data_IF_469236275993
#
_entry.id   IF_469236275993
#
_cell.length_a   1.000
_cell.length_b   1.000
_cell.length_c   1.000
_cell.angle_alpha   90.00
_cell.angle_beta   90.00
_cell.angle_gamma   90.00
#
_symmetry.space_group_name_H-M   'P 1'
#
loop_
_entity.id
_entity.type
_entity.pdbx_description
1 polymer ?
#
# COMPACT_ATOMS: atom_id res chain seq x y z
N UNK A 1 18.64 -7.80 -41.71
CA UNK A 1 17.39 -7.37 -40.76
C UNK A 1 18.03 -7.27 -39.35
N UNK A 2 18.17 -5.99 -39.06
CA UNK A 2 18.83 -5.49 -37.98
C UNK A 2 17.59 -5.55 -36.62
N UNK A 3 17.69 -6.32 -35.99
CA UNK A 3 16.66 -6.71 -34.71
C UNK A 3 16.31 -5.55 -33.74
N UNK A 4 15.30 -5.21 -33.57
CA UNK A 4 15.26 -4.05 -32.37
C UNK A 4 16.08 -3.37 -31.54
N UNK A 5 16.55 -2.63 -31.13
CA UNK A 5 17.73 -2.21 -30.26
C UNK A 5 16.87 -2.47 -28.66
N UNK A 6 16.72 -3.51 -28.35
CA UNK A 6 16.27 -3.73 -27.31
C UNK A 6 17.38 -2.74 -25.54
N UNK A 7 17.43 -1.86 -25.73
CA UNK A 7 18.00 -0.88 -25.15
C UNK A 7 17.87 -1.53 -24.08
N UNK A 8 19.04 -1.75 -23.21
CA UNK A 8 19.12 -1.82 -22.03
C UNK A 8 18.19 -1.31 -20.92
N UNK A 9 16.90 -1.59 -20.94
CA UNK A 9 16.01 -1.68 -19.35
C UNK A 9 16.74 -1.12 -18.38
N UNK A 10 16.47 0.11 -18.27
CA UNK A 10 17.27 0.29 -16.50
C UNK A 10 16.74 -0.45 -15.33
N UNK A 11 17.82 -1.17 -14.53
CA UNK A 11 17.38 -2.03 -13.50
C UNK A 11 16.04 -1.26 -12.46
N UNK A 12 14.95 -2.52 -12.08
CA UNK A 12 14.35 -1.86 -10.74
C UNK A 12 14.89 -1.98 -9.63
N UNK A 13 15.12 -1.14 -8.69
CA UNK A 13 15.56 -0.89 -7.41
C UNK A 13 14.24 -0.79 -6.45
N UNK A 14 14.83 -1.45 -5.20
CA UNK A 14 13.65 -1.19 -4.77
C UNK A 14 14.38 -0.51 -2.88
N UNK A 15 14.12 0.06 -2.79
CA UNK A 15 15.60 1.35 -1.62
C UNK A 15 14.43 1.25 -0.19
N UNK A 16 14.85 1.17 0.46
CA UNK A 16 14.20 1.07 1.75
C UNK A 16 14.10 3.02 2.45
N UNK A 17 13.22 3.38 2.87
CA UNK A 17 13.35 5.26 3.80
C UNK A 17 13.77 4.84 5.21
N UNK A 18 14.74 5.03 5.18
CA UNK A 18 15.23 4.79 6.71
C UNK A 18 14.93 5.87 7.58
N UNK A 19 15.14 5.93 8.95
CA UNK A 19 15.23 6.81 9.91
C UNK A 19 14.27 7.60 9.88
N UNK A 20 12.78 7.02 9.32
CA UNK A 20 11.38 7.95 9.72
C UNK A 20 10.73 7.78 11.23
N UNK A 21 10.83 8.57 12.38
CA UNK A 21 9.85 9.11 13.44
C UNK A 21 9.02 8.16 13.44
N UNK A 22 8.43 7.63 14.68
CA UNK A 22 7.27 7.04 15.26
C UNK A 22 6.17 8.49 15.15
N UNK A 23 5.37 7.63 14.10
CA UNK A 23 4.09 8.84 13.84
C UNK A 23 2.90 9.22 14.65
N UNK A 24 2.44 10.31 14.67
CA UNK A 24 1.35 10.36 15.59
C UNK A 24 0.39 11.56 14.89
N UNK A 25 -0.74 11.45 15.15
CA UNK A 25 -1.81 12.41 14.62
C UNK A 25 -1.62 13.45 14.31
N UNK A 26 -1.32 14.39 13.33
CA UNK A 26 -1.10 15.65 12.63
C UNK A 26 0.01 15.86 11.79
N UNK A 27 1.02 14.37 12.27
CA UNK A 27 2.23 14.56 11.70
C UNK A 27 2.40 15.04 10.12
N UNK A 28 3.65 15.14 10.01
CA UNK A 28 3.69 15.72 8.46
C UNK A 28 4.54 14.59 7.38
N UNK A 29 3.70 13.84 7.33
CA UNK A 29 4.53 12.26 6.78
C UNK A 29 5.36 12.89 5.50
N UNK A 30 4.93 13.82 4.44
CA UNK A 30 5.75 14.43 3.88
C UNK A 30 7.10 14.78 4.15
N UNK A 31 6.91 15.92 5.11
CA UNK A 31 8.22 16.20 5.04
C UNK A 31 9.05 15.50 5.91
N UNK A 32 9.08 14.52 6.48
CA UNK A 32 9.60 13.43 7.20
C UNK A 32 10.15 12.73 6.05
N UNK A 33 9.13 12.02 5.02
CA UNK A 33 9.69 11.18 3.72
C UNK A 33 10.84 12.16 3.00
N UNK A 34 10.78 13.23 2.77
CA UNK A 34 11.45 14.02 2.20
C UNK A 34 13.00 14.48 2.90
N UNK A 35 12.71 14.72 4.01
CA UNK A 35 13.83 13.98 5.04
C UNK A 35 15.05 13.13 5.16
N UNK A 36 14.03 12.10 5.29
CA UNK A 36 15.06 10.72 5.19
C UNK A 36 15.33 10.44 3.88
N UNK A 37 14.88 10.66 2.44
CA UNK A 37 14.62 10.44 1.48
C UNK A 37 14.86 11.76 0.54
N UNK A 38 16.11 12.52 0.62
CA UNK A 38 16.83 13.78 0.05
C UNK A 38 16.85 13.50 -1.75
N UNK A 39 16.78 12.09 -2.07
CA UNK A 39 17.46 11.22 -3.24
C UNK A 39 16.34 11.05 -4.38
N UNK A 40 14.70 11.11 -3.71
CA UNK A 40 13.93 11.20 -4.27
C UNK A 40 14.08 11.97 -5.58
N UNK A 41 13.32 11.25 -6.83
CA UNK A 41 13.45 11.94 -8.01
C UNK A 41 11.61 11.56 -8.94
N UNK A 42 11.77 12.29 -10.37
CA UNK A 42 10.91 12.17 -10.66
C UNK A 42 10.99 10.30 -11.42
N UNK A 43 9.66 9.66 -11.40
CA UNK A 43 9.47 8.11 -12.06
C UNK A 43 9.58 7.59 -10.53
N UNK A 44 9.78 8.35 -9.29
CA UNK A 44 9.72 7.37 -8.19
C UNK A 44 8.75 6.63 -7.96
N UNK A 45 8.07 5.29 -7.66
CA UNK A 45 6.88 5.23 -6.72
C UNK A 45 7.55 5.25 -5.74
N UNK A 46 7.01 6.17 -4.49
CA UNK A 46 6.56 5.87 -3.17
C UNK A 46 5.21 4.87 -2.62
N UNK A 47 6.08 3.62 -1.92
CA UNK A 47 5.24 2.92 -1.42
C UNK A 47 4.72 2.82 0.21
N UNK A 48 3.82 3.32 0.85
CA UNK A 48 4.21 3.82 2.02
C UNK A 48 2.71 2.75 2.48
N UNK A 49 3.30 2.27 4.23
CA UNK A 49 1.99 1.02 4.97
C UNK A 49 1.26 1.98 5.08
N UNK A 50 -0.12 1.79 5.25
CA UNK A 50 -1.54 2.48 5.28
C UNK A 50 -1.32 2.78 6.61
N UNK A 51 -0.31 2.12 7.74
CA UNK A 51 -0.54 2.06 9.35
C UNK A 51 0.03 3.74 10.01
N UNK A 52 0.82 3.99 8.69
CA UNK A 52 1.66 5.00 9.23
C UNK A 52 1.15 6.55 8.70
N UNK A 53 0.08 6.54 7.49
CA UNK A 53 -1.12 6.63 7.08
C UNK A 53 -2.15 7.18 8.18
N UNK A 54 -2.54 6.18 8.54
CA UNK A 54 -3.51 6.20 9.47
C UNK A 54 -3.65 6.60 10.88
N UNK A 55 -1.83 6.82 11.14
CA UNK A 55 -1.49 7.26 12.48
C UNK A 55 -1.38 9.10 12.17
N UNK A 56 -0.59 9.49 11.14
CA UNK A 56 -0.97 10.88 11.00
C UNK A 56 -2.48 11.57 10.33
N UNK A 57 -3.45 10.44 9.91
CA UNK A 57 -4.61 10.92 9.85
C UNK A 57 -5.61 10.81 11.23
N UNK A 58 -5.19 10.62 12.35
CA UNK A 58 -5.77 10.14 13.50
C UNK A 58 -6.32 8.99 13.53
N UNK A 59 -6.62 7.73 12.75
CA UNK A 59 -7.45 7.05 12.38
C UNK A 59 -6.99 5.85 13.31
N UNK A 60 -6.71 6.09 14.88
CA UNK A 60 -6.12 5.46 16.11
C UNK A 60 -7.38 5.46 16.90
N UNK A 61 -7.92 4.79 17.30
CA UNK A 61 -9.00 4.19 18.57
C UNK A 61 -8.03 3.56 19.42
N UNK A 62 -7.98 4.49 20.95
CA UNK A 62 -7.52 4.34 22.35
C UNK A 62 -8.94 2.65 22.16
N UNK A 63 -7.54 1.84 23.37
CA UNK A 63 -8.48 0.39 23.75
C UNK A 63 -8.68 0.07 24.83
N UNK A 64 -8.88 -0.30 25.48
CA UNK A 64 -9.01 -1.02 27.01
C UNK A 64 -7.47 -1.80 26.99
N UNK A 65 -6.64 -1.70 28.49
CA UNK A 65 -5.49 -2.64 28.46
C UNK A 65 -6.16 -4.32 28.38
N UNK A 66 -7.42 -4.35 29.16
CA UNK A 66 -8.29 -5.62 29.46
C UNK A 66 -9.00 -6.59 28.16
N UNK A 67 -8.27 -8.02 27.77
CA UNK A 67 -8.45 -8.27 26.68
C UNK A 67 -10.01 -8.67 26.16
N UNK A 68 -10.63 -8.80 27.03
CA UNK A 68 -11.97 -9.04 26.62
C UNK A 68 -12.88 -7.96 26.29
N UNK A 69 -12.51 -6.68 26.78
CA UNK A 69 -13.11 -5.41 26.23
C UNK A 69 -12.21 -4.96 24.71
N UNK A 70 -10.81 -5.50 24.97
CA UNK A 70 -10.67 -4.64 23.62
C UNK A 70 -11.08 -5.95 22.51
N UNK A 71 -11.12 -7.02 22.61
CA UNK A 71 -11.39 -7.94 21.86
C UNK A 71 -12.72 -7.44 21.28
N UNK A 72 -13.90 -7.33 22.48
CA UNK A 72 -15.44 -6.46 22.56
C UNK A 72 -14.98 -5.21 21.47
N UNK A 73 -14.29 -4.23 21.93
CA UNK A 73 -14.07 -3.22 21.05
C UNK A 73 -13.54 -2.89 19.63
N UNK A 74 -12.88 -4.35 19.44
CA UNK A 74 -12.39 -5.07 17.91
C UNK A 74 -12.87 -5.27 17.13
N UNK A 75 -14.33 -6.10 17.87
CA UNK A 75 -15.32 -6.94 17.19
C UNK A 75 -16.01 -5.60 16.38
N UNK A 76 -16.41 -4.34 17.06
CA UNK A 76 -17.36 -3.17 17.27
C UNK A 76 -16.77 -2.76 16.05
N UNK A 77 -15.21 -2.48 16.04
CA UNK A 77 -15.23 -1.69 15.06
C UNK A 77 -14.88 -2.27 13.62
N UNK A 78 -14.88 -3.79 14.07
CA UNK A 78 -14.97 -4.09 12.48
C UNK A 78 -16.18 -4.52 12.00
N UNK A 79 -17.14 -4.69 12.78
CA UNK A 79 -18.58 -4.29 11.72
C UNK A 79 -19.22 -3.13 11.56
N UNK A 80 -18.52 -2.01 12.02
CA UNK A 80 -18.17 -0.69 11.31
C UNK A 80 -17.66 -0.18 10.38
N UNK A 81 -16.54 -0.93 10.49
CA UNK A 81 -16.12 -0.99 8.77
C UNK A 81 -16.38 -1.79 8.03
N UNK A 82 -17.04 -3.21 8.13
CA UNK A 82 -17.08 -3.97 7.41
C UNK A 82 -18.46 -3.82 6.74
N UNK A 83 -18.62 -3.76 5.03
CA UNK A 83 -19.86 -3.96 4.42
C UNK A 83 -20.46 -5.45 4.56
N UNK A 84 -19.47 -6.08 4.46
CA UNK A 84 -20.32 -7.99 4.48
C UNK A 84 -19.40 -8.71 4.58
N UNK A 85 -19.77 -9.80 5.97
CA UNK A 85 -18.91 -10.63 6.17
C UNK A 85 -18.93 -11.88 4.78
N UNK A 86 -17.64 -12.18 4.81
CA UNK A 86 -17.50 -13.13 3.32
C UNK A 86 -17.02 -14.44 4.09
N UNK A 87 -16.30 -14.53 4.93
CA UNK A 87 -15.92 -16.28 5.56
C UNK A 87 -15.48 -15.66 7.31
N UNK A 88 -15.78 -16.79 7.79
CA UNK A 88 -15.11 -16.92 8.96
C UNK A 88 -14.67 -18.01 9.08
N UNK A 89 -13.11 -17.92 10.03
CA UNK A 89 -12.62 -19.41 10.92
C UNK A 89 -12.07 -18.93 11.96
N UNK A 90 -12.72 -19.55 12.73
CA UNK A 90 -12.57 -19.43 14.33
C UNK A 90 -12.61 -17.89 14.89
N UNK A 91 -11.47 -17.28 15.48
CA UNK A 91 -11.84 -15.33 15.62
C UNK A 91 -11.33 -14.83 14.32
N UNK A 92 -11.04 -15.47 13.07
CA UNK A 92 -10.81 -14.11 12.22
C UNK A 92 -11.70 -14.62 10.90
N UNK A 93 -12.51 -13.09 10.94
CA UNK A 93 -13.40 -12.30 9.51
C UNK A 93 -12.66 -12.00 8.75
N UNK A 94 -13.28 -12.75 7.74
CA UNK A 94 -12.35 -12.31 6.34
C UNK A 94 -14.13 -11.19 5.88
N UNK A 95 -14.13 -9.86 5.25
CA UNK A 95 -15.13 -9.16 5.49
C UNK A 95 -14.70 -8.59 3.92
N UNK A 96 -15.39 -7.48 3.36
CA UNK A 96 -15.29 -6.70 2.47
C UNK A 96 -15.78 -5.24 3.10
N UNK A 97 -15.12 -4.51 3.02
CA UNK A 97 -15.27 -2.76 3.52
C UNK A 97 -15.79 -2.13 2.49
N UNK A 98 -16.45 -0.78 2.64
CA UNK A 98 -16.60 0.15 2.31
C UNK A 98 -16.10 0.24 0.39
N UNK A 99 -14.27 0.10 0.68
CA UNK A 99 -14.08 0.60 -0.58
C UNK A 99 -13.91 -0.72 -1.56
N UNK A 100 -14.10 -1.70 -1.20
CA UNK A 100 -14.53 -3.14 -1.91
C UNK A 100 -13.22 -4.02 -1.76
N UNK A 101 -12.58 -3.37 -0.47
CA UNK A 101 -11.33 -4.97 -0.31
C UNK A 101 -11.68 -5.76 0.97
N UNK A 102 -10.94 -6.73 0.60
CA UNK A 102 -11.66 -7.86 1.03
C UNK A 102 -10.02 -8.92 1.34
N UNK A 103 -10.86 -8.89 3.04
CA UNK A 103 -9.45 -8.68 3.59
C UNK A 103 -9.72 -8.86 5.44
N UNK A 104 -8.91 -9.37 5.93
CA UNK A 104 -9.21 -9.91 7.41
C UNK A 104 -9.60 -8.52 8.33
N UNK A 105 -10.90 -8.85 9.40
CA UNK A 105 -10.92 -7.95 10.01
C UNK A 105 -11.53 -6.58 9.13
N UNK A 106 -11.61 -6.50 8.31
CA UNK A 106 -11.58 -5.12 7.54
C UNK A 106 -10.59 -4.09 7.96
N UNK A 107 -9.72 -4.40 7.66
CA UNK A 107 -8.16 -3.90 8.18
C UNK A 107 -8.01 -3.46 9.44
N UNK A 108 -8.74 -3.36 10.84
CA UNK A 108 -8.54 -3.32 12.01
C UNK A 108 -7.84 -4.10 12.48
N UNK A 109 -6.40 -3.46 12.58
CA UNK A 109 -4.93 -4.26 13.12
C UNK A 109 -4.56 -3.53 14.85
N UNK A 110 -4.33 -4.54 15.14
CA UNK A 110 -3.52 -4.26 16.38
C UNK A 110 -1.83 -4.21 16.89
N UNK A 111 -1.35 -4.38 15.49
CA UNK A 111 0.28 -4.44 15.13
C UNK A 111 0.77 -3.48 14.91
N UNK A 112 1.82 -3.18 14.87
CA UNK A 112 2.83 -1.76 15.20
C UNK A 112 2.14 -0.54 15.64
N UNK A 113 1.05 -0.80 16.80
CA UNK A 113 1.01 0.16 17.17
C UNK A 113 0.65 0.00 18.85
N UNK A 114 0.49 0.73 20.15
CA UNK A 114 0.69 0.70 21.31
C UNK A 114 -0.18 -0.18 21.33
N UNK A 115 0.14 -0.92 22.74
CA UNK A 115 -1.33 -2.31 23.09
C UNK A 115 -2.84 -1.64 24.06
N UNK A 116 -2.11 0.09 24.16
CA UNK A 116 -3.89 0.72 24.34
C UNK A 116 -4.64 0.83 23.01
N UNK A 117 -4.07 0.99 21.61
CA UNK A 117 -4.56 1.08 20.67
C UNK A 117 -4.89 0.17 19.47
N UNK A 118 -5.66 0.54 18.68
CA UNK A 118 -5.89 -0.22 17.64
C UNK A 118 -5.87 1.10 16.19
N UNK A 119 -5.43 0.71 15.14
CA UNK A 119 -5.41 1.13 14.18
C UNK A 119 -6.91 0.57 12.93
N UNK A 120 -7.15 2.05 12.41
CA UNK A 120 -8.28 1.86 11.10
C UNK A 120 -7.69 1.52 10.05
N UNK A 121 -8.10 1.42 8.69
CA UNK A 121 -7.34 2.00 7.64
C UNK A 121 -7.93 3.83 7.34
N UNK A 122 -6.93 4.41 6.93
CA UNK A 122 -7.39 5.61 6.28
C UNK A 122 -9.00 5.72 5.43
N UNK A 123 -9.77 6.77 5.67
CA UNK A 123 -10.73 6.74 5.42
C UNK A 123 -11.34 6.88 3.70
N UNK A 124 -9.94 7.31 3.05
CA UNK A 124 -10.29 7.62 1.96
C UNK A 124 -8.62 7.33 1.35
N UNK A 125 -8.40 6.13 0.85
CA UNK A 125 -6.59 5.47 0.69
C UNK A 125 -6.29 5.99 -0.76
N UNK A 126 -7.53 6.33 -1.83
CA UNK A 126 -7.03 7.16 -2.72
C UNK A 126 -6.63 8.48 -2.42
N UNK A 127 -7.92 9.22 -1.79
CA UNK A 127 -7.90 10.68 -1.57
C UNK A 127 -6.04 10.73 -1.25
N UNK A 128 -5.83 9.99 -0.21
CA UNK A 128 -4.97 10.07 1.26
C UNK A 128 -3.31 9.58 0.41
N UNK A 129 -3.33 9.02 -0.77
CA UNK A 129 -2.08 8.99 -1.60
C UNK A 129 -2.11 9.94 -2.34
N UNK A 130 -3.67 10.58 -3.05
CA UNK A 130 -3.22 12.21 -3.95
C UNK A 130 -2.44 12.93 -2.95
N UNK A 131 -3.17 13.25 -2.23
CA UNK A 131 -2.88 14.08 -0.98
C UNK A 131 -1.17 14.16 -0.59
N UNK A 132 -0.64 12.72 -0.55
CA UNK A 132 0.57 13.06 0.11
C UNK A 132 1.76 12.96 -1.15
N UNK A 133 1.38 12.63 -2.62
CA UNK A 133 1.65 12.92 -3.33
C UNK A 133 2.22 14.27 -3.95
N UNK A 134 0.60 15.28 -3.76
CA UNK A 134 1.11 16.51 -3.64
C UNK A 134 2.12 17.23 -3.17
N UNK A 135 1.82 16.45 -1.39
CA UNK A 135 2.72 17.44 -0.61
C UNK A 135 4.41 17.10 -0.69
N UNK A 136 4.67 15.92 -1.09
CA UNK A 136 5.59 15.41 -1.68
C UNK A 136 6.70 16.54 -2.94
N UNK A 137 5.83 16.71 -4.08
CA UNK A 137 6.01 17.25 -5.38
C UNK A 137 6.79 18.61 -4.84
N UNK A 138 5.65 19.30 -3.97
CA UNK A 138 5.58 20.35 -3.19
C UNK A 138 6.54 20.59 -2.83
N UNK A 139 7.19 19.65 -1.56
CA UNK A 139 8.32 19.91 -0.73
C UNK A 139 10.25 19.38 -1.23
N UNK A 140 9.51 18.17 -2.02
CA UNK A 140 11.15 17.50 -1.90
C UNK A 140 11.22 18.12 -4.14
N UNK A 141 10.31 18.69 -4.61
CA UNK A 141 10.38 18.66 -6.01
C UNK A 141 10.21 17.71 -6.83
N UNK A 142 9.70 16.25 -6.52
CA UNK A 142 10.13 14.98 -7.10
C UNK A 142 8.60 14.78 -7.71
N UNK A 143 8.49 14.57 -8.92
CA UNK A 143 7.29 13.97 -9.53
C UNK A 143 6.81 12.71 -9.09
N UNK A 144 6.45 12.29 -8.10
CA UNK A 144 6.34 10.85 -7.80
C UNK A 144 4.89 9.81 -8.01
N UNK A 145 4.97 9.10 -7.82
CA UNK A 145 3.63 7.83 -7.86
C UNK A 145 3.77 7.48 -6.32
N UNK A 146 2.91 7.51 -5.88
CA UNK A 146 2.42 7.26 -4.36
C UNK A 146 1.47 5.75 -4.83
N UNK A 147 2.03 4.70 -3.39
CA UNK A 147 0.85 3.55 -3.02
C UNK A 147 0.98 3.53 -1.84
N UNK A 148 -0.53 3.02 -1.31
CA UNK A 148 -0.44 2.87 -0.03
C UNK A 148 -0.83 1.55 0.00
N UNK A 149 -0.39 0.65 1.11
CA UNK A 149 -0.23 -0.60 1.05
C UNK A 149 -0.89 -1.17 2.72
N UNK A 150 -1.33 -1.94 2.50
CA UNK A 150 -1.98 -3.07 3.47
C UNK A 150 -1.78 -4.68 3.50
N UNK A 151 -1.15 -5.69 4.36
CA UNK A 151 -0.55 -6.89 4.61
C UNK A 151 -2.27 -7.98 4.32
N UNK A 152 -2.45 -8.21 3.23
CA UNK A 152 -3.06 -8.95 3.05
C UNK A 152 -2.88 -10.47 3.24
N UNK A 153 -4.02 -11.56 3.37
CA UNK A 153 -4.05 -13.11 2.46
C UNK A 153 -3.82 -12.83 1.55
N UNK A 154 -3.69 -14.18 1.10
CA UNK A 154 -4.00 -14.66 -0.18
C UNK A 154 -5.22 -15.94 -0.60
N UNK A 155 -6.11 -15.33 -1.94
CA UNK A 155 -6.67 -16.07 -1.71
C UNK A 155 -6.16 -17.80 -2.15
N UNK A 156 -6.58 -19.44 -2.00
CA UNK A 156 -5.76 -20.49 -2.46
C UNK A 156 -4.76 -20.31 -2.43
N UNK A 157 -3.72 -19.63 -1.60
CA UNK A 157 -2.13 -19.82 -1.42
C UNK A 157 -1.76 -19.36 0.32
N UNK A 158 -1.17 -19.74 0.90
CA UNK A 158 -0.39 -19.84 1.92
C UNK A 158 0.10 -17.81 1.92
N UNK A 159 0.59 -17.83 3.18
CA UNK A 159 1.46 -15.91 3.58
C UNK A 159 0.46 -15.43 3.08
N UNK A 160 1.16 -14.15 3.58
CA UNK A 160 0.42 -12.34 3.42
C UNK A 160 1.34 -12.10 2.44
N UNK A 161 1.01 -10.90 1.69
CA UNK A 161 1.59 -10.03 1.10
C UNK A 161 0.98 -8.54 1.13
N UNK A 162 1.79 -7.48 1.15
CA UNK A 162 1.11 -6.18 0.40
C UNK A 162 0.57 -6.30 -0.49
N UNK A 163 -0.47 -5.70 -0.45
CA UNK A 163 -1.17 -5.19 -1.58
C UNK A 163 -1.98 -3.75 -1.56
N UNK A 164 -1.69 -3.44 -2.78
CA UNK A 164 -2.54 -1.65 -3.15
C UNK A 164 -3.63 -1.47 -2.32
N UNK A 165 -4.18 -0.53 -1.65
CA UNK A 165 -5.14 0.09 -1.06
C UNK A 165 -5.75 1.10 -1.47
N UNK A 166 -4.74 2.04 -1.67
CA UNK A 166 -4.84 3.44 -2.52
C UNK A 166 -3.45 3.98 -3.70
N UNK A 167 -3.91 4.44 -4.16
CA UNK A 167 -2.78 5.02 -5.22
C UNK A 167 -2.97 6.70 -5.83
N UNK A 168 -1.64 6.96 -6.49
CA UNK A 168 -1.72 8.23 -7.02
C UNK A 168 -0.74 8.30 -8.08
N UNK A 169 -0.84 8.71 -9.28
CA UNK A 169 -0.29 9.14 -10.32
C UNK A 169 0.64 7.44 -10.78
N UNK A 170 -0.01 6.44 -10.97
CA UNK A 170 0.40 5.30 -11.30
C UNK A 170 -0.79 4.49 -11.20
N UNK A 171 -0.88 3.64 -13.09
CA UNK A 171 -2.07 2.66 -13.14
C UNK A 171 -2.01 2.17 -12.13
N UNK A 172 -3.48 1.45 -11.69
CA UNK A 172 -3.49 0.58 -10.62
C UNK A 172 -3.33 -1.04 -11.75
N UNK A 173 -4.26 -1.26 -12.79
CA UNK A 173 -3.89 -2.02 -13.88
C UNK A 173 -3.77 -1.68 -14.86
N UNK A 174 -2.66 -2.77 -15.60
CA UNK A 174 -2.01 -2.66 -17.02
C UNK A 174 -2.81 -3.60 -17.79
N UNK A 175 -3.88 -3.17 -19.00
CA UNK A 175 -4.68 -4.34 -20.03
C UNK A 175 -3.66 -4.58 -21.10
N UNK A 176 -3.64 -5.70 -21.55
CA UNK A 176 -3.09 -5.45 -23.18
C UNK A 176 -4.36 -6.10 -23.63
N UNK A 177 -5.22 -6.24 -23.17
CA UNK A 177 -6.45 -6.45 -24.28
C UNK A 177 -6.46 -5.71 -25.56
N UNK A 178 -6.17 -6.59 -26.86
CA UNK A 178 -6.11 -5.88 -28.38
C UNK A 178 -5.10 -5.79 -28.76
N UNK A 179 -3.67 -6.24 -27.75
CA UNK A 179 -2.14 -6.25 -28.01
C UNK A 179 -2.20 -7.40 -28.78
N UNK A 180 -0.77 -7.92 -29.80
CA UNK A 180 -0.59 -9.27 -30.12
C UNK A 180 0.35 -9.63 -29.54
N UNK A 181 1.03 -11.18 -29.12
CA UNK A 181 2.19 -11.55 -28.62
C UNK A 181 2.90 -11.61 -30.29
N UNK A 182 4.32 -11.86 -30.01
CA UNK A 182 5.58 -11.98 -30.44
C UNK A 182 4.98 -12.63 -31.16
N UNK A 183 4.02 -14.01 -31.80
CA UNK A 183 3.24 -15.10 -32.79
C UNK A 183 2.65 -14.66 -33.47
N UNK A 184 2.01 -12.96 -32.68
CA UNK A 184 0.27 -12.08 -33.75
C UNK A 184 -0.61 -12.99 -32.93
N UNK A 185 -0.61 -13.82 -32.44
CA UNK A 185 -1.92 -14.20 -31.33
C UNK A 185 -2.54 -12.56 -30.44
N UNK A 186 -3.83 -12.25 -30.43
CA UNK A 186 -4.58 -11.26 -29.88
C UNK A 186 -4.50 -11.75 -28.88
N UNK A 187 -4.45 -11.01 -27.58
CA UNK A 187 -4.40 -11.00 -26.14
C UNK A 187 -5.88 -10.68 -25.92
N UNK A 188 -6.69 -11.33 -24.73
CA UNK A 188 -7.93 -11.02 -25.10
C UNK A 188 -8.23 -10.19 -23.36
N UNK A 189 -7.40 -11.22 -22.51
CA UNK A 189 -8.17 -11.25 -21.07
C UNK A 189 -6.99 -10.75 -20.22
N UNK A 190 -5.57 -10.17 -20.53
CA UNK A 190 -4.33 -10.77 -19.66
C UNK A 190 -4.54 -9.02 -19.55
N UNK A 191 -4.67 -8.89 -17.82
CA UNK A 191 -4.62 -7.36 -16.99
C UNK A 191 -3.77 -8.15 -15.79
N UNK A 192 -2.47 -7.30 -15.46
CA UNK A 192 -1.71 -7.14 -14.64
C UNK A 192 -1.88 -6.19 -13.83
N UNK A 193 -1.83 -6.31 -12.44
CA UNK A 193 -2.17 -5.68 -11.37
C UNK A 193 -1.39 -5.05 -11.12
N UNK A 194 -0.53 -3.55 -11.62
CA UNK A 194 0.68 -3.01 -11.50
C UNK A 194 1.03 -2.51 -10.35
N UNK A 195 -0.05 -2.10 -9.52
CA UNK A 195 0.20 -1.46 -8.61
C UNK A 195 0.79 -2.72 -7.29
N UNK A 196 -0.41 -3.86 -7.03
CA UNK A 196 -0.25 -5.15 -6.26
C UNK A 196 1.06 -5.72 -7.03
N UNK A 197 1.67 -5.48 -7.31
CA UNK A 197 3.40 -6.19 -7.86
C UNK A 197 4.13 -5.38 -7.32
N UNK A 198 3.76 -3.93 -7.27
CA UNK A 198 4.63 -3.07 -6.52
C UNK A 198 4.97 -2.65 -5.17
N UNK A 199 3.76 -2.98 -4.36
CA UNK A 199 2.88 -3.20 -3.33
C UNK A 199 3.90 -4.45 -2.74
N UNK A 200 3.39 -5.30 -2.95
CA UNK A 200 4.44 -6.54 -2.81
C UNK A 200 6.07 -6.69 -2.62
N UNK A 201 6.56 -5.94 -4.44
CA UNK A 201 7.93 -6.11 -4.20
C UNK A 201 8.49 -5.09 -3.07
N UNK A 202 7.97 -3.74 -2.38
CA UNK A 202 8.13 -3.20 -1.72
C UNK A 202 8.28 -3.46 -0.34
N UNK A 203 7.14 -4.55 0.00
CA UNK A 203 7.50 -5.04 0.93
C UNK A 203 8.45 -6.43 1.21
N UNK A 204 9.97 -6.37 0.42
CA UNK A 204 10.32 -7.14 0.35
C UNK A 204 11.92 -6.64 1.90
N UNK A 205 11.81 -5.25 1.33
CA UNK A 205 12.74 -4.55 2.39
C UNK A 205 11.90 -3.51 3.21
N UNK A 206 10.62 -3.25 3.16
CA UNK A 206 10.04 -2.78 4.40
C UNK A 206 9.85 -4.15 5.40
N UNK A 207 9.61 -5.02 5.62
CA UNK A 207 9.44 -6.18 6.31
C UNK A 207 8.58 -5.60 7.48
N UNK A 208 8.28 -6.88 8.35
CA UNK A 208 7.36 -6.51 9.57
C UNK A 208 7.96 -5.78 10.66
N UNK A 209 9.30 -6.28 11.02
CA UNK A 209 9.78 -5.91 12.15
C UNK A 209 10.86 -4.67 12.18
N UNK A 210 11.34 -4.63 10.65
CA UNK A 210 12.44 -3.31 10.42
C UNK A 210 12.33 -1.85 10.95
N UNK A 211 11.10 -1.70 11.32
CA UNK A 211 10.53 -0.06 11.65
C UNK A 211 10.57 0.91 10.10
N UNK A 212 10.69 -0.09 9.26
CA UNK A 212 11.16 0.91 7.59
C UNK A 212 9.35 0.72 7.03
N UNK A 213 8.73 2.05 7.02
CA UNK A 213 7.21 1.85 6.60
C UNK A 213 7.24 2.46 5.69
N UNK A 214 8.22 2.58 4.71
CA UNK A 214 7.89 3.68 3.37
C UNK A 214 9.13 2.76 2.66
N UNK A 215 9.22 2.05 1.63
CA UNK A 215 10.07 2.23 0.33
C UNK A 215 9.56 3.01 -0.96
N UNK A 216 10.88 3.21 -1.78
CA UNK A 216 11.10 3.36 -3.25
C UNK A 216 11.26 2.68 -4.07
N UNK A 217 9.88 2.36 -5.32
CA UNK A 217 10.45 1.66 -6.17
C UNK A 217 11.07 2.97 -7.86
N UNK A 218 11.82 2.30 -8.04
CA UNK A 218 12.80 2.95 -8.67
C UNK A 218 13.16 2.36 -10.12
N UNK A 219 12.86 2.97 -11.47
CA UNK A 219 13.42 2.36 -12.67
C UNK A 219 12.23 1.67 -13.16
N UNK A 220 10.92 1.65 -12.89
CA UNK A 220 9.63 0.86 -13.48
C UNK A 220 9.20 2.02 -14.68
N UNK A 221 9.38 1.22 -15.74
CA UNK A 221 9.07 1.42 -16.70
C UNK A 221 7.39 1.76 -16.73
N UNK A 222 6.76 2.79 -16.77
CA UNK A 222 5.28 3.15 -16.34
C UNK A 222 4.43 2.56 -17.80
N UNK A 223 3.56 1.74 -18.13
CA UNK A 223 2.81 2.08 -19.22
C UNK A 223 2.36 2.97 -19.48
N UNK A 224 2.31 3.46 -20.72
CA UNK A 224 1.92 4.87 -21.43
C UNK A 224 0.16 4.56 -21.43
N UNK A 225 -0.88 5.54 -20.94
CA UNK A 225 -1.73 5.48 -20.52
C UNK A 225 -3.17 5.35 -22.22
#
# INVERSE_FOLDING_TARGET
VTGPDHGTAAPVQILPVTGLPEFRPGDDLAAAICTAAPWLRDGDVVVVTSKVVSKCEGRIVPAPQDAEERDALRRRLIDDEAVRVLARKGRTLITANRYGLVQAAAGVDGSNVATTELALLPEDPDASAARLRTALQQRCGADVAVILTDTMGRAWRNGQTDAAIGSAGIPVLHSYAGSHDRHGNELLVTEVAVADEVAAAADLVKGKLTGVPVAVVRGLAMPDD
#
